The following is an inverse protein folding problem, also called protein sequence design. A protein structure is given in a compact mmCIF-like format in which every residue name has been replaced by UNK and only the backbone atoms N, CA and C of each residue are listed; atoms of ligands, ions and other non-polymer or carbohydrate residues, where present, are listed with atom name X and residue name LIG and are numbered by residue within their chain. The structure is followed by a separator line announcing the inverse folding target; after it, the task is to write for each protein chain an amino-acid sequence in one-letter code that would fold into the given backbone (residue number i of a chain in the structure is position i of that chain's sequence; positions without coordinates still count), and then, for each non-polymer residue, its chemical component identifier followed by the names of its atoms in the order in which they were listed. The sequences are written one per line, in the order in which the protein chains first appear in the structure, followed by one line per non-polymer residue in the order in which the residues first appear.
data_IF_330574710079
#
_entry.id   IF_330574710079
#
_cell.length_a   1.000
_cell.length_b   1.000
_cell.length_c   1.000
_cell.angle_alpha   90.00
_cell.angle_beta   90.00
_cell.angle_gamma   90.00
#
_symmetry.space_group_name_H-M   'P 1'
#
loop_
_entity.id
_entity.type
_entity.pdbx_description
1 polymer ?
#
# COMPACT_ATOMS: atom_id res chain seq x y z
N UNK A 1 3.04 -7.85 -16.65
CA UNK A 1 3.91 -7.50 -15.48
C UNK A 1 2.79 -6.26 -14.86
N UNK A 2 2.10 -6.45 -13.36
CA UNK A 2 1.98 -6.13 -12.60
C UNK A 2 2.18 -4.84 -12.27
N UNK A 3 1.78 -3.62 -11.91
CA UNK A 3 2.51 -2.70 -11.07
C UNK A 3 2.51 -2.77 -9.94
N UNK A 4 3.74 -2.16 -9.10
CA UNK A 4 4.18 -2.86 -8.28
C UNK A 4 4.26 -1.71 -7.25
N UNK A 5 3.64 -1.63 -6.02
CA UNK A 5 3.70 -0.32 -4.98
C UNK A 5 4.11 -1.34 -3.50
N UNK A 6 5.19 -0.16 -3.09
CA UNK A 6 6.03 -0.85 -1.88
C UNK A 6 5.29 0.59 -0.72
N UNK A 7 5.15 0.36 0.26
CA UNK A 7 5.03 1.29 1.59
C UNK A 7 5.88 1.07 2.20
N UNK A 8 6.45 2.02 2.64
CA UNK A 8 7.56 2.31 3.59
C UNK A 8 7.33 3.15 5.10
N UNK A 9 7.57 1.93 5.85
CA UNK A 9 8.20 3.01 6.99
C UNK A 9 9.10 2.68 7.96
N UNK A 10 9.25 3.39 9.42
CA UNK A 10 10.39 3.28 10.19
C UNK A 10 10.88 1.19 10.62
N UNK A 11 9.62 1.10 10.68
CA UNK A 11 9.71 -0.70 11.44
C UNK A 11 8.74 -1.28 10.49
N UNK A 12 7.89 -1.38 9.43
CA UNK A 12 7.26 -2.05 8.88
C UNK A 12 6.32 -2.95 9.52
N UNK A 13 5.82 -2.97 11.03
CA UNK A 13 4.64 -3.55 11.74
C UNK A 13 3.39 -2.68 12.06
N UNK A 14 3.44 -1.47 11.22
CA UNK A 14 2.36 -1.04 12.15
C UNK A 14 1.64 -0.10 10.90
N UNK A 15 2.47 1.37 10.50
CA UNK A 15 2.12 1.90 9.22
C UNK A 15 1.81 1.59 7.78
N UNK A 16 3.13 1.06 7.51
CA UNK A 16 3.54 0.54 6.22
C UNK A 16 2.13 -1.04 5.78
N UNK A 17 2.52 -1.81 6.80
CA UNK A 17 1.72 -3.17 6.69
C UNK A 17 0.27 -2.60 6.15
N UNK A 18 -0.04 -1.75 7.35
CA UNK A 18 -1.79 -1.76 7.17
C UNK A 18 -2.00 -0.37 6.07
N UNK A 19 -1.45 0.48 5.63
CA UNK A 19 -1.07 1.01 4.13
C UNK A 19 -1.55 0.11 3.04
N UNK A 20 -0.57 -1.11 3.23
CA UNK A 20 -0.58 -2.16 2.16
C UNK A 20 -1.92 -3.21 1.90
N UNK A 21 -2.44 -3.18 3.54
CA UNK A 21 -3.97 -3.79 3.14
C UNK A 21 -4.63 -2.85 3.07
N UNK A 22 -5.11 -1.28 3.20
CA UNK A 22 -6.06 -0.72 3.08
C UNK A 22 -5.70 -0.71 1.32
N UNK A 23 -4.62 -0.70 0.52
CA UNK A 23 -4.89 -0.08 -0.87
C UNK A 23 -4.98 -1.31 -1.71
N UNK A 24 -4.85 -2.20 -0.92
CA UNK A 24 -5.27 -3.93 -1.63
C UNK A 24 -6.87 -3.83 -1.85
N UNK A 25 -7.16 -3.70 -0.75
CA UNK A 25 -8.80 -3.55 -0.68
C UNK A 25 -9.46 -2.82 -1.47
N UNK A 26 -8.82 -1.71 -1.81
CA UNK A 26 -9.68 -0.45 -2.72
C UNK A 26 -8.87 -0.78 -3.96
N UNK A 27 -7.76 -1.90 -4.59
CA UNK A 27 -7.59 -2.00 -5.87
C UNK A 27 -8.73 -3.30 -6.25
N UNK A 28 -8.71 -3.98 -4.89
CA UNK A 28 -9.82 -4.94 -5.15
C UNK A 28 -11.56 -4.48 -5.36
N UNK A 29 -11.92 -3.66 -4.70
CA UNK A 29 -12.73 -3.00 -4.71
C UNK A 29 -13.29 -1.75 -5.98
N UNK A 30 -12.08 -1.77 -7.43
CA UNK A 30 -11.72 -1.12 -8.06
C UNK A 30 -11.71 -2.13 -9.75
N UNK A 31 -12.17 -3.55 -9.25
CA UNK A 31 -11.78 -4.98 -9.91
C UNK A 31 -10.14 -4.68 -10.60
N UNK A 32 -9.01 -4.45 -10.15
CA UNK A 32 -8.02 -4.52 -10.65
C UNK A 32 -6.75 -5.48 -9.89
N UNK A 33 -7.42 -6.68 -9.40
CA UNK A 33 -6.76 -7.75 -8.31
C UNK A 33 -5.64 -8.12 -9.46
N UNK A 34 -5.43 -8.65 -10.75
CA UNK A 34 -4.21 -9.20 -11.29
C UNK A 34 -3.55 -7.84 -11.71
N UNK A 35 -3.61 -6.47 -11.58
CA UNK A 35 -3.06 -5.32 -12.52
C UNK A 35 -1.78 -4.54 -11.46
N UNK A 36 -1.72 -5.00 -9.66
CA UNK A 36 -0.93 -4.11 -8.93
C UNK A 36 -0.74 -5.43 -7.94
N UNK A 37 0.40 -5.28 -7.65
CA UNK A 37 1.43 -6.19 -6.85
C UNK A 37 1.51 -4.92 -5.23
N UNK A 38 1.27 -5.53 -4.36
CA UNK A 38 1.51 -4.87 -3.20
C UNK A 38 2.16 -5.38 -2.27
N UNK A 39 3.22 -4.49 -1.88
CA UNK A 39 4.02 -5.12 -0.72
C UNK A 39 4.29 -3.86 0.52
N UNK A 40 4.97 -4.27 1.64
CA UNK A 40 5.62 -2.90 2.61
C UNK A 40 7.32 -3.59 3.16
N UNK A 41 7.67 -2.39 3.57
CA UNK A 41 8.97 -2.52 3.93
C UNK A 41 9.22 -1.53 5.06
N UNK A 42 10.13 -2.19 6.09
CA UNK A 42 11.03 -0.85 7.00
C UNK A 42 12.40 -0.60 7.13
N UNK A 43 12.31 0.79 7.09
CA UNK A 43 14.14 1.37 7.09
C UNK A 43 14.72 1.27 8.06
N UNK A 44 14.42 0.18 9.00
CA UNK A 44 14.89 -0.16 10.51
C UNK A 44 14.60 -1.89 10.33
N UNK A 45 15.79 -2.19 9.85
CA UNK A 45 15.75 -3.99 10.27
C UNK A 45 15.53 -4.39 11.56
N UNK A 46 15.20 -3.73 12.58
CA UNK A 46 14.94 -4.27 13.83
C UNK A 46 13.79 -5.01 14.11
N UNK A 47 12.63 -5.06 13.20
CA UNK A 47 11.70 -5.86 13.14
C UNK A 47 11.08 -6.67 12.08
N UNK A 48 12.49 -6.97 11.12
CA UNK A 48 12.37 -8.19 10.19
C UNK A 48 12.09 -9.24 10.77
N UNK A 49 10.83 -9.65 10.53
CA UNK A 49 10.31 -11.18 10.46
C UNK A 49 9.37 -11.02 11.95
N UNK A 50 9.13 -10.15 12.82
CA UNK A 50 8.26 -9.75 13.81
C UNK A 50 7.23 -10.22 13.74
N UNK A 51 6.17 -9.44 12.22
CA UNK A 51 5.05 -9.68 11.38
C UNK A 51 4.48 -8.18 11.71
N UNK A 52 2.80 -8.27 11.90
CA UNK A 52 2.09 -7.23 11.87
C UNK A 52 2.15 -6.97 13.67
N UNK A 53 2.34 -5.69 14.13
CA UNK A 53 2.19 -5.29 15.50
C UNK A 53 0.63 -5.71 15.82
N UNK A 54 0.32 -6.02 16.78
CA UNK A 54 -1.06 -6.48 17.28
C UNK A 54 -1.91 -5.12 17.89
N UNK A 55 -1.38 -3.91 18.58
CA UNK A 55 -1.87 -2.88 18.43
C UNK A 55 -2.10 -1.79 17.67
N UNK A 56 -1.42 -2.35 15.71
CA UNK A 56 -1.85 -1.63 14.99
C UNK A 56 -3.46 -1.34 14.74
N UNK A 57 -3.62 -0.08 15.41
CA UNK A 57 -5.52 0.46 14.70
C UNK A 57 -4.87 1.52 14.38
N UNK A 58 -5.98 1.90 13.36
CA UNK A 58 -6.05 2.67 12.31
C UNK A 58 -6.13 2.91 10.75
N UNK A 59 -6.97 2.30 10.70
CA UNK A 59 -7.81 2.00 9.47
C UNK A 59 -8.04 3.40 8.65
N UNK A 60 -8.46 3.99 9.20
CA UNK A 60 -8.98 5.63 8.92
C UNK A 60 -7.56 6.45 9.16
N UNK A 61 -6.49 6.62 9.31
CA UNK A 61 -5.88 7.63 9.55
C UNK A 61 -4.09 6.75 8.84
N UNK A 62 -5.00 6.11 8.50
CA UNK A 62 -3.93 5.28 7.16
C UNK A 62 -4.08 5.74 5.81
N UNK A 63 -5.82 5.38 5.95
CA UNK A 63 -6.36 5.71 4.52
C UNK A 63 -6.29 7.28 4.12
N UNK A 64 -6.28 8.26 4.68
CA UNK A 64 -6.08 9.50 5.06
C UNK A 64 -4.14 9.62 4.30
N UNK A 65 -3.45 8.68 5.21
CA UNK A 65 -2.39 9.15 4.61
C UNK A 65 -1.93 8.21 3.11
N UNK A 66 -2.42 7.53 2.53
CA UNK A 66 -2.47 6.44 1.58
C UNK A 66 -2.89 7.23 0.72
N UNK A 67 -4.53 8.23 1.11
CA UNK A 67 -4.71 9.55 -0.16
C UNK A 67 -4.01 10.53 -0.18
N UNK A 68 -3.03 10.85 0.45
CA UNK A 68 -1.84 12.13 0.76
C UNK A 68 -0.75 12.55 0.41
N UNK A 69 -0.42 10.89 0.26
CA UNK A 69 0.77 10.48 -0.39
C UNK A 69 1.28 10.64 -1.76
N UNK A 70 0.19 10.96 -2.61
CA UNK A 70 0.27 11.30 -4.13
C UNK A 70 -1.19 11.25 -4.63
N UNK A 71 -1.66 11.89 -5.38
CA UNK A 71 -3.19 12.69 -5.43
C UNK A 71 -4.15 11.32 -5.41
N UNK A 72 -4.30 10.40 -4.80
CA UNK A 72 -4.62 9.62 -4.80
C UNK A 72 -3.58 8.52 -5.63
N UNK A 73 -3.12 7.28 -4.26
CA UNK A 73 -2.40 6.48 -5.41
C UNK A 73 -3.36 5.35 -6.03
N UNK A 74 -4.42 5.04 -6.36
CA UNK A 74 -5.54 4.56 -6.75
C UNK A 74 -5.40 5.40 -8.16
N UNK A 75 -5.36 6.76 -8.02
CA UNK A 75 -5.54 7.75 -9.23
C UNK A 75 -3.89 7.32 -9.91
N UNK A 76 -3.04 7.52 -9.25
CA UNK A 76 -1.87 7.73 -9.97
C UNK A 76 -1.38 5.88 -10.64
N UNK A 77 -2.02 4.49 -9.97
CA UNK A 77 -2.09 3.52 -10.36
C UNK A 77 -2.88 3.80 -11.81
N UNK A 78 -4.08 3.93 -11.51
CA UNK A 78 -5.07 4.28 -12.62
C UNK A 78 -4.54 4.92 -14.08
N UNK A 79 -3.67 5.65 -13.99
CA UNK A 79 -3.19 6.40 -15.33
C UNK A 79 -2.02 5.69 -15.67
N UNK A 80 -1.47 5.25 -14.62
CA UNK A 80 0.02 4.23 -15.17
C UNK A 80 -0.80 2.81 -15.67
N UNK A 81 -1.60 2.39 -15.56
CA UNK A 81 -2.61 1.78 -15.98
C UNK A 81 -2.92 1.41 -17.48
N UNK A 82 -3.44 2.86 -17.56
CA UNK A 82 -3.84 3.72 -19.10
C UNK A 82 -2.90 3.77 -20.13
N UNK A 83 -1.72 4.66 -19.68
CA UNK A 83 -0.43 4.17 -20.12
C UNK A 83 0.07 3.35 -20.83
N UNK A 84 -0.17 2.20 -19.89
CA UNK A 84 0.74 0.92 -20.38
C UNK A 84 0.00 -0.06 -21.90
N UNK A 85 -1.39 0.73 -21.47
CA UNK A 85 -2.45 0.01 -22.62
C UNK A 85 -2.41 0.52 -23.86
N UNK A 86 -1.54 1.56 -24.08
CA UNK A 86 -1.26 2.00 -25.56
C UNK A 86 0.14 1.46 -26.14
#
# INVERSE_FOLDING_TARGET
MPLSVCFVSTGDICRSPTAGSVFRARVEGAGRDGAVAVDSAGTGGRHEGDGDDPRATGFEECTVMVEAASGGPLAAVREALEERAV
#
